data_IF_967804028100
#
_entry.id   IF_967804028100
#
_cell.length_a   1.000
_cell.length_b   1.000
_cell.length_c   1.000
_cell.angle_alpha   90.00
_cell.angle_beta   90.00
_cell.angle_gamma   90.00
#
_symmetry.space_group_name_H-M   'P 1'
#
loop_
_entity.id
_entity.type
_entity.pdbx_description
1 polymer ?
#
# COMPACT_ATOMS: atom_id res chain seq x y z
N UNK A 1 -7.96 14.89 7.07
CA UNK A 1 -6.70 14.54 5.98
C UNK A 1 -6.73 13.50 5.85
N UNK A 2 -6.50 12.46 4.45
CA UNK A 2 -6.21 11.06 4.33
C UNK A 2 -5.93 10.77 3.03
N UNK A 3 -5.69 8.92 3.03
CA UNK A 3 -5.68 8.91 1.74
C UNK A 3 -6.27 7.38 1.18
N UNK A 4 -5.88 7.40 0.07
CA UNK A 4 -7.39 6.03 -0.68
C UNK A 4 -5.89 4.68 -0.38
N UNK A 5 -6.50 3.72 0.04
CA UNK A 5 -5.15 2.78 -0.41
C UNK A 5 -6.02 1.76 -1.08
N UNK A 6 -5.06 1.44 -2.47
CA UNK A 6 -5.52 0.64 -3.35
C UNK A 6 -4.65 -0.62 -2.89
N UNK A 7 -5.94 -2.18 -2.99
CA UNK A 7 -5.06 -3.47 -2.73
C UNK A 7 -5.20 -4.42 -4.02
N UNK A 8 -4.44 -4.86 -4.30
CA UNK A 8 -4.02 -5.82 -5.74
C UNK A 8 -3.99 -7.34 -5.12
N UNK A 9 -4.14 -8.06 -6.28
CA UNK A 9 -3.50 -9.45 -6.08
C UNK A 9 -3.80 -10.17 -4.52
N UNK A 10 -2.65 -10.87 -4.74
CA UNK A 10 -2.75 -11.56 -2.74
C UNK A 10 -3.38 -10.02 -1.93
N UNK A 11 -2.83 -8.93 -1.66
CA UNK A 11 -2.95 -7.96 -0.52
C UNK A 11 -4.26 -8.01 -0.84
N UNK A 12 -5.43 -7.73 -1.90
CA UNK A 12 -6.56 -7.35 -2.07
C UNK A 12 -7.49 -8.94 -1.35
N UNK A 13 -6.68 -9.97 -1.38
CA UNK A 13 -7.53 -11.27 -0.64
C UNK A 13 -7.34 -11.14 0.86
N UNK A 14 -6.43 -10.57 1.51
CA UNK A 14 -6.17 -10.63 2.71
C UNK A 14 -6.67 -9.68 3.32
N UNK A 15 -6.74 -8.72 2.53
CA UNK A 15 -7.51 -7.82 3.41
C UNK A 15 -9.52 -7.44 3.27
N UNK A 16 -9.85 -8.57 1.65
CA UNK A 16 -11.14 -8.87 1.67
C UNK A 16 -11.68 -7.22 1.46
N UNK A 17 -10.99 -6.37 0.55
CA UNK A 17 -11.56 -5.37 0.03
C UNK A 17 -10.98 -4.72 -1.17
N UNK A 18 -10.62 -4.12 -2.32
CA UNK A 18 -10.21 -3.22 -3.34
C UNK A 18 -9.67 -2.14 -2.70
N UNK A 19 -10.20 -1.60 -1.92
CA UNK A 19 -9.87 -0.25 -1.32
C UNK A 19 -10.21 0.24 0.42
N UNK A 20 -9.35 1.00 0.51
CA UNK A 20 -9.85 1.60 1.91
C UNK A 20 -9.34 3.19 1.92
N UNK A 21 -9.86 4.28 2.80
CA UNK A 21 -9.45 5.02 3.19
C UNK A 21 -9.13 5.22 4.40
N UNK A 22 -7.65 5.87 4.65
CA UNK A 22 -7.02 5.99 5.59
C UNK A 22 -6.66 7.17 6.28
N UNK A 23 -6.35 7.80 7.78
CA UNK A 23 -5.64 8.63 7.72
C UNK A 23 -4.17 9.07 7.42
N UNK A 24 -3.94 10.22 6.50
CA UNK A 24 -2.18 10.26 5.81
C UNK A 24 -1.37 10.20 6.99
N UNK A 25 -0.49 8.95 6.34
CA UNK A 25 0.33 8.56 7.61
C UNK A 25 1.35 9.14 7.39
N UNK A 26 2.46 9.17 8.49
CA UNK A 26 3.31 9.75 8.24
C UNK A 26 5.07 9.29 7.57
N UNK A 27 4.84 8.01 6.68
CA UNK A 27 5.09 7.33 5.57
C UNK A 27 4.83 6.18 4.87
N UNK A 28 5.17 6.02 3.93
CA UNK A 28 4.46 4.54 3.37
C UNK A 28 4.51 3.70 3.44
N UNK A 29 5.95 3.70 4.11
CA UNK A 29 6.85 2.62 5.37
C UNK A 29 5.75 2.38 6.39
N UNK A 30 5.48 3.11 6.89
CA UNK A 30 4.40 3.14 8.42
C UNK A 30 3.26 2.85 8.23
N UNK A 31 2.68 2.90 7.09
CA UNK A 31 1.15 2.83 6.57
C UNK A 31 1.21 1.27 6.09
N UNK A 32 2.18 1.00 5.46
CA UNK A 32 2.48 -0.30 5.09
C UNK A 32 2.56 -1.13 6.06
N UNK A 33 3.30 -0.74 7.41
CA UNK A 33 3.77 -1.60 8.56
C UNK A 33 2.18 -1.65 9.38
N UNK A 34 1.36 -0.79 9.14
CA UNK A 34 -0.15 -1.08 10.05
C UNK A 34 -0.80 -1.59 9.26
N UNK A 35 -1.09 -2.08 8.29
CA UNK A 35 -1.53 -2.29 7.32
C UNK A 35 -1.50 -4.09 7.14
N UNK A 36 -0.25 -3.73 7.18
CA UNK A 36 -0.26 -5.32 6.94
C UNK A 36 -0.05 -6.21 8.35
N UNK A 37 -0.09 -5.32 9.65
CA UNK A 37 -0.34 -6.35 10.85
C UNK A 37 -1.91 -6.44 10.93
N UNK A 38 -3.08 -5.17 10.52
CA UNK A 38 -4.53 -5.22 10.27
C UNK A 38 -4.93 -6.22 9.88
N UNK A 39 -3.97 -6.80 8.67
CA UNK A 39 -5.13 -7.06 7.61
C UNK A 39 -4.11 -8.86 7.65
N UNK A 40 -2.90 -8.94 8.27
CA UNK A 40 -2.58 -10.03 8.44
C UNK A 40 -1.12 -10.37 7.08
N UNK A 41 -1.24 -9.39 6.27
CA UNK A 41 0.01 -9.60 4.88
C UNK A 41 1.10 -10.27 4.93
N UNK A 42 1.34 -11.09 4.12
CA UNK A 42 2.27 -11.75 4.55
C UNK A 42 3.89 -11.50 3.90
N UNK A 43 3.73 -10.33 2.88
CA UNK A 43 4.59 -10.40 2.33
C UNK A 43 5.89 -8.81 3.40
N UNK A 44 6.50 -8.99 2.63
CA UNK A 44 7.96 -8.03 3.25
C UNK A 44 7.62 -6.60 2.32
N UNK A 45 7.53 -5.71 2.89
CA UNK A 45 8.19 -4.42 2.18
C UNK A 45 9.08 -4.20 0.88
N UNK A 46 9.95 -5.14 1.01
CA UNK A 46 11.18 -5.22 0.04
C UNK A 46 10.61 -6.09 -1.16
N UNK A 47 9.70 -6.82 -1.11
CA UNK A 47 9.21 -7.80 -2.11
C UNK A 47 8.05 -6.64 -2.42
N UNK A 48 7.65 -5.40 -2.43
CA UNK A 48 6.44 -4.68 -2.59
C UNK A 48 7.11 -3.70 -3.42
N UNK A 49 6.07 -3.08 -4.07
CA UNK A 49 6.26 -1.76 -5.02
C UNK A 49 5.45 -1.11 -4.81
N UNK A 50 5.55 0.68 -4.45
CA UNK A 50 4.36 1.33 -4.05
C UNK A 50 4.37 2.53 -5.23
N UNK A 51 3.17 2.88 -5.23
CA UNK A 51 2.34 3.74 -6.05
C UNK A 51 2.18 5.05 -5.56
N UNK A 52 1.75 6.09 -6.34
CA UNK A 52 0.89 7.04 -5.72
C UNK A 52 0.43 8.18 -6.64
N UNK A 53 -0.85 7.75 -6.55
CA UNK A 53 -1.23 8.70 -7.92
C UNK A 53 -0.66 8.65 -9.31
N UNK A 54 -0.84 6.80 -9.43
CA UNK A 54 -0.43 6.08 -10.30
C UNK A 54 1.03 5.93 -10.88
N UNK A 55 2.04 6.59 -10.15
CA UNK A 55 4.05 6.67 -10.46
C UNK A 55 4.08 5.85 -9.09
N UNK A 56 5.39 5.11 -9.55
CA UNK A 56 6.29 4.25 -8.94
C UNK A 56 6.64 5.39 -8.00
N UNK A 57 7.01 5.04 -6.97
CA UNK A 57 7.79 6.24 -5.83
C UNK A 57 8.40 5.41 -5.08
N UNK A 58 9.57 5.99 -4.46
CA UNK A 58 10.63 5.27 -3.71
C UNK A 58 9.46 5.56 -2.25
N UNK A 59 10.03 4.34 -1.38
CA UNK A 59 8.93 4.43 -0.45
C UNK A 59 9.98 5.60 0.88
N UNK A 60 10.57 6.23 0.64
CA UNK A 60 10.70 7.42 1.60
C UNK A 60 9.93 8.95 0.64
N UNK A 61 9.19 8.18 0.06
CA UNK A 61 8.78 9.75 -0.40
C UNK A 61 7.81 9.77 0.59
N UNK A 62 7.26 11.23 0.75
CA UNK A 62 6.72 11.68 1.63
C UNK A 62 5.12 11.80 1.03
N UNK A 63 3.83 11.12 1.77
CA UNK A 63 2.48 10.92 1.51
C UNK A 63 2.00 12.36 1.45
N UNK A 64 1.45 12.12 0.49
CA UNK A 64 0.29 13.60 -0.08
C UNK A 64 -1.11 13.23 0.35
N UNK A 65 -1.48 14.40 0.98
CA UNK A 65 -3.54 14.20 1.68
C UNK A 65 -3.75 14.33 0.50
N UNK A 66 -4.95 12.98 0.28
CA UNK A 66 -5.73 13.16 -1.01
C UNK A 66 -5.29 12.33 -2.03
N UNK A 67 -3.76 12.00 -1.83
CA UNK A 67 -3.38 10.60 -2.97
C UNK A 67 -3.99 9.28 -2.84
N UNK A 68 -4.29 8.63 -3.98
CA UNK A 68 -3.92 7.12 -3.75
C UNK A 68 -2.69 6.56 -4.03
N UNK A 69 -2.81 5.21 -3.19
CA UNK A 69 -1.72 4.90 -2.84
C UNK A 69 -2.17 3.21 -3.04
N UNK A 70 -0.79 2.65 -3.76
CA UNK A 70 -1.21 1.70 -4.07
C UNK A 70 0.05 0.62 -3.75
N UNK A 71 -0.07 -0.54 -3.41
CA UNK A 71 1.12 -1.54 -2.91
C UNK A 71 0.75 -2.82 -3.78
N UNK A 72 2.01 -3.38 -4.43
CA UNK A 72 1.74 -3.82 -5.73
C UNK A 72 2.94 -5.09 -5.73
N UNK A 73 1.92 -6.29 -5.17
CA UNK A 73 3.15 -7.42 -5.33
C UNK A 73 3.74 -7.52 -6.24
N UNK A 74 4.70 -8.18 -6.35
CA UNK A 74 5.13 -9.09 -7.38
C UNK A 74 4.95 -9.92 -8.20
N UNK A 75 4.85 -9.99 -9.58
CA UNK A 75 4.42 -10.98 -10.26
C UNK A 75 5.11 -11.93 -10.48
N UNK A 76 4.12 -13.03 -9.87
CA UNK A 76 4.76 -14.52 -9.91
C UNK A 76 5.27 -14.60 -11.42
N UNK A 77 5.99 -14.47 -11.69
CA UNK A 77 6.66 -14.92 -12.92
C UNK A 77 6.21 -15.81 -13.49
N UNK A 78 5.26 -16.25 -13.78
CA UNK A 78 4.88 -17.54 -14.22
C UNK A 78 5.71 -17.93 -15.09
#
# INVERSE_FOLDING_TARGET
MSVTVLYFASLRDAAARDSEVVDTPESLAALYATLRERHGFGLDRDRLRVAMDGEFVAWDTPPRDGAEIAFIPPVSGG
#
